data_IF_579531776216
#
_entry.id   IF_579531776216
#
_cell.length_a   1.000
_cell.length_b   1.000
_cell.length_c   1.000
_cell.angle_alpha   90.00
_cell.angle_beta   90.00
_cell.angle_gamma   90.00
#
_symmetry.space_group_name_H-M   'P 1'
#
loop_
_entity.id
_entity.type
_entity.pdbx_description
1 polymer ?
#
# COMPACT_ATOMS: atom_id res chain seq x y z
N UNK A 1 -33.97 -25.51 -4.98
CA UNK A 1 -33.67 -24.48 -5.09
C UNK A 1 -33.44 -23.22 -4.10
N UNK A 2 -33.49 -21.89 -4.45
CA UNK A 2 -32.82 -21.25 -3.17
C UNK A 2 -33.50 -21.68 -1.60
N UNK A 3 -34.77 -21.84 -1.59
CA UNK A 3 -35.49 -22.24 -0.61
C UNK A 3 -35.12 -23.21 0.40
N UNK A 4 -34.31 -24.03 -0.31
CA UNK A 4 -33.75 -25.38 0.75
C UNK A 4 -32.28 -25.36 1.24
N UNK A 5 -31.46 -24.36 0.34
CA UNK A 5 -30.25 -23.88 0.68
C UNK A 5 -30.57 -22.94 1.80
N UNK A 6 -31.26 -21.97 1.46
CA UNK A 6 -31.55 -21.36 3.24
C UNK A 6 -31.75 -21.98 4.34
N UNK A 7 -33.12 -23.01 4.07
CA UNK A 7 -33.56 -24.23 4.99
C UNK A 7 -32.00 -24.56 5.36
N UNK A 8 -31.41 -25.16 5.14
CA UNK A 8 -30.05 -26.24 5.21
C UNK A 8 -29.32 -24.88 6.20
N UNK A 9 -28.87 -23.65 5.59
CA UNK A 9 -28.36 -22.88 6.36
C UNK A 9 -28.38 -22.36 7.76
N UNK A 10 -29.88 -22.13 7.58
CA UNK A 10 -30.20 -21.62 8.78
C UNK A 10 -30.23 -22.95 9.74
N UNK A 11 -30.37 -23.88 9.73
CA UNK A 11 -30.60 -25.33 10.58
C UNK A 11 -29.04 -25.21 10.81
N UNK A 12 -28.18 -24.94 10.39
CA UNK A 12 -26.80 -25.08 10.62
C UNK A 12 -26.17 -23.97 11.36
N UNK A 13 -26.57 -23.07 11.32
CA UNK A 13 -26.44 -21.62 11.94
C UNK A 13 -25.20 -20.88 11.03
N UNK A 14 -25.50 -21.48 10.08
CA UNK A 14 -24.27 -20.75 8.59
C UNK A 14 -24.66 -19.80 8.00
N UNK A 15 -26.52 -19.00 7.60
CA UNK A 15 -27.01 -18.08 7.57
C UNK A 15 -25.78 -16.40 8.07
N UNK A 16 -26.21 -16.21 9.19
CA UNK A 16 -25.45 -15.14 9.62
C UNK A 16 -23.95 -14.89 9.46
N UNK A 17 -23.15 -16.19 9.42
CA UNK A 17 -22.34 -15.99 8.75
C UNK A 17 -21.36 -15.60 7.81
N UNK A 18 -21.96 -16.43 6.48
CA UNK A 18 -21.57 -16.13 5.07
C UNK A 18 -23.07 -15.63 4.34
N UNK A 19 -24.07 -15.21 4.95
CA UNK A 19 -25.42 -15.18 4.15
C UNK A 19 -25.82 -13.65 4.19
N UNK A 20 -24.74 -12.77 5.36
CA UNK A 20 -24.76 -11.50 5.35
C UNK A 20 -23.49 -10.85 4.84
N UNK A 21 -22.75 -11.23 3.97
CA UNK A 21 -21.79 -11.06 2.65
C UNK A 21 -22.18 -11.40 1.49
N UNK A 22 -22.30 -9.93 1.11
CA UNK A 22 -22.56 -9.88 -0.43
C UNK A 22 -21.28 -9.59 -1.33
N UNK A 23 -21.76 -9.69 -2.70
CA UNK A 23 -20.78 -9.72 -3.51
C UNK A 23 -19.92 -8.07 -3.28
N UNK A 24 -20.82 -6.78 -2.99
CA UNK A 24 -20.57 -5.61 -2.40
C UNK A 24 -19.26 -5.78 -1.29
N UNK A 25 -19.37 -6.68 -0.92
CA UNK A 25 -18.66 -6.49 1.11
C UNK A 25 -17.44 -7.36 0.55
N UNK A 26 -17.76 -8.43 -0.40
CA UNK A 26 -16.37 -8.67 -0.66
C UNK A 26 -15.37 -7.77 -1.85
N UNK A 27 -15.79 -7.69 -2.19
CA UNK A 27 -15.15 -6.33 -3.06
C UNK A 27 -14.73 -5.34 -2.60
N UNK A 28 -15.15 -4.62 -1.47
CA UNK A 28 -14.89 -3.84 -0.46
C UNK A 28 -13.75 -4.08 0.40
N UNK A 29 -13.75 -5.81 0.86
CA UNK A 29 -12.89 -6.63 1.55
C UNK A 29 -11.65 -6.83 0.79
N UNK A 30 -11.54 -6.78 -0.38
CA UNK A 30 -10.33 -7.35 -1.50
C UNK A 30 -9.55 -6.22 -1.94
N UNK A 31 -10.60 -5.26 -1.82
CA UNK A 31 -10.48 -3.70 -2.21
C UNK A 31 -9.38 -3.07 -1.07
N UNK A 32 -9.50 -3.36 0.06
CA UNK A 32 -9.07 -2.87 1.78
C UNK A 32 -7.71 -3.84 1.50
N UNK A 33 -7.53 -5.02 1.19
CA UNK A 33 -6.56 -5.36 1.16
C UNK A 33 -5.39 -5.51 0.38
N UNK A 34 -6.14 -5.07 -1.47
CA UNK A 34 -5.16 -4.88 -2.06
C UNK A 34 -4.85 -3.32 -2.17
N UNK A 35 -5.27 -2.41 -1.42
CA UNK A 35 -4.72 -1.30 -0.89
C UNK A 35 -3.52 -1.46 0.15
N UNK A 36 -3.89 -2.05 1.20
CA UNK A 36 -2.68 -2.75 2.36
C UNK A 36 -1.58 -3.48 1.17
N UNK A 37 -1.73 -3.89 0.75
CA UNK A 37 -0.85 -4.83 -0.44
C UNK A 37 -0.20 -3.49 -1.47
N UNK A 38 -0.84 -2.78 -1.83
CA UNK A 38 0.03 -1.83 -3.00
C UNK A 38 0.82 -0.81 -1.89
N UNK A 39 0.60 -0.48 -0.94
CA UNK A 39 1.09 0.32 -0.11
C UNK A 39 2.95 -0.69 0.52
N UNK A 40 2.55 -1.90 0.28
CA UNK A 40 3.87 -2.62 0.39
C UNK A 40 5.18 -2.35 -0.44
N UNK A 41 4.77 -1.14 -1.58
CA UNK A 41 5.36 -0.93 -2.65
C UNK A 41 6.64 0.20 -2.00
N UNK A 42 6.17 1.32 -1.01
CA UNK A 42 6.75 2.04 -0.04
C UNK A 42 8.23 1.58 0.60
N UNK A 43 8.01 -0.12 0.64
CA UNK A 43 9.38 -0.82 1.16
C UNK A 43 10.69 -0.43 0.40
N UNK A 44 11.02 -0.63 -0.90
CA UNK A 44 11.91 -0.59 -1.79
C UNK A 44 12.42 1.01 -1.61
N UNK A 45 11.80 2.06 -1.97
CA UNK A 45 11.82 3.29 -1.82
C UNK A 45 12.32 3.78 -0.37
N UNK A 46 11.92 3.19 0.80
CA UNK A 46 12.05 3.47 1.83
C UNK A 46 13.34 2.87 2.53
N UNK A 47 14.06 1.82 1.97
CA UNK A 47 15.07 1.33 2.36
C UNK A 47 16.23 1.84 1.59
N UNK A 48 16.04 2.06 0.28
CA UNK A 48 16.84 2.96 -0.55
C UNK A 48 17.34 3.99 -0.30
N UNK A 49 16.07 4.76 -0.01
CA UNK A 49 16.08 6.15 0.52
C UNK A 49 17.13 6.53 1.57
N UNK A 50 16.58 5.52 3.05
CA UNK A 50 17.49 5.20 4.06
C UNK A 50 19.19 4.91 3.60
N UNK A 51 19.68 4.16 2.79
CA UNK A 51 20.77 3.86 2.57
C UNK A 51 21.20 5.11 1.99
N UNK A 52 20.80 5.70 1.39
CA UNK A 52 21.32 7.03 0.90
C UNK A 52 21.47 8.06 1.30
N UNK A 53 20.47 8.44 2.43
CA UNK A 53 20.28 9.47 3.39
C UNK A 53 21.90 8.95 4.41
N UNK A 54 21.96 7.61 4.47
CA UNK A 54 23.36 7.31 5.43
C UNK A 54 24.46 7.33 4.57
N UNK A 55 24.87 6.68 3.42
CA UNK A 55 26.14 7.54 2.98
C UNK A 55 25.92 9.29 2.48
N UNK A 56 25.22 10.17 2.70
CA UNK A 56 25.14 10.96 2.28
C UNK A 56 25.45 12.03 3.65
N UNK A 57 25.01 11.07 4.53
CA UNK A 57 25.74 11.81 6.20
C UNK A 57 27.03 11.82 6.34
N UNK A 58 27.10 10.34 6.09
CA UNK A 58 28.96 10.24 5.98
C UNK A 58 29.88 10.91 5.18
N UNK A 59 28.88 10.82 4.27
CA UNK A 59 29.71 11.73 3.18
C UNK A 59 30.22 13.48 3.18
N UNK A 60 28.88 13.92 4.22
CA UNK A 60 29.12 15.24 4.57
C UNK A 60 30.25 15.47 6.05
N UNK A 61 30.21 14.42 6.39
CA UNK A 61 31.06 14.03 7.70
C UNK A 61 32.27 13.96 7.27
N UNK A 62 32.81 13.05 6.06
CA UNK A 62 33.97 13.24 5.57
C UNK A 62 33.98 14.72 5.00
N UNK A 63 33.49 15.21 4.48
CA UNK A 63 34.17 16.75 3.46
C UNK A 63 32.72 17.73 3.52
N UNK A 64 32.86 18.06 4.68
CA UNK A 64 31.47 19.47 5.19
C UNK A 64 31.48 20.44 4.21
N UNK A 65 32.83 20.92 3.31
CA UNK A 65 32.66 21.62 2.90
C UNK A 65 31.98 21.52 1.20
N UNK A 66 31.67 20.32 1.02
CA UNK A 66 30.81 19.79 -0.34
C UNK A 66 29.34 19.58 -0.02
N UNK A 67 28.82 19.76 1.34
CA UNK A 67 27.64 19.44 1.90
C UNK A 67 26.54 19.84 0.97
N UNK A 68 26.55 20.93 0.25
CA UNK A 68 25.54 21.69 -0.49
C UNK A 68 25.26 20.57 -1.50
N UNK A 69 26.51 20.44 -2.56
CA UNK A 69 26.64 18.86 -3.66
C UNK A 69 25.94 17.84 -3.05
N UNK A 70 26.82 17.14 -1.88
CA UNK A 70 26.08 16.26 -1.61
C UNK A 70 24.69 16.29 -1.87
N UNK A 71 24.34 16.95 -0.74
CA UNK A 71 22.25 17.04 -0.62
C UNK A 71 21.45 17.32 -1.49
N UNK A 72 21.88 18.10 -2.41
CA UNK A 72 21.35 17.90 -3.87
C UNK A 72 21.19 17.19 -4.38
N UNK A 73 22.74 16.36 -4.75
CA UNK A 73 22.35 15.16 -5.31
C UNK A 73 21.43 13.79 -4.37
N UNK A 74 21.80 13.60 -3.34
CA UNK A 74 21.27 12.57 -2.99
C UNK A 74 19.42 13.02 -2.40
N UNK A 75 19.21 13.84 -2.84
CA UNK A 75 17.74 14.41 -2.73
C UNK A 75 17.22 14.36 -4.15
N UNK A 76 17.66 14.61 -4.86
CA UNK A 76 17.24 14.30 -6.42
C UNK A 76 17.15 13.10 -6.57
N UNK A 77 18.14 12.07 -6.08
CA UNK A 77 17.75 10.46 -6.35
C UNK A 77 17.07 9.98 -5.17
N UNK A 78 17.12 10.41 -4.13
CA UNK A 78 15.73 10.04 -3.41
C UNK A 78 14.14 10.60 -3.49
N UNK A 79 14.04 11.61 -4.07
CA UNK A 79 12.93 11.96 -5.15
C UNK A 79 12.52 10.96 -6.42
N UNK A 80 13.34 10.73 -6.80
CA UNK A 80 13.17 9.73 -8.28
C UNK A 80 13.07 8.39 -7.42
N UNK A 81 13.28 8.20 -6.59
CA UNK A 81 13.15 6.74 -5.87
C UNK A 81 11.87 6.50 -5.18
N UNK A 82 11.09 7.90 -5.03
CA UNK A 82 10.21 7.87 -4.07
C UNK A 82 8.72 7.41 -5.38
N UNK A 83 9.11 7.99 -6.37
CA UNK A 83 8.10 7.73 -7.62
C UNK A 83 7.19 6.13 -7.16
N UNK A 84 8.19 5.49 -7.21
CA UNK A 84 7.79 3.85 -6.98
C UNK A 84 6.76 3.53 -5.88
N UNK A 85 6.91 4.50 -4.68
CA UNK A 85 5.99 4.46 -3.35
C UNK A 85 4.68 4.76 -3.36
N UNK A 86 4.74 6.16 -4.61
CA UNK A 86 3.99 7.00 -4.31
C UNK A 86 3.11 6.19 -5.42
N UNK A 87 3.41 5.51 -6.52
CA UNK A 87 2.36 4.94 -7.32
C UNK A 87 1.63 3.65 -6.42
N UNK A 88 2.08 2.98 -5.62
CA UNK A 88 1.77 1.75 -4.62
C UNK A 88 0.74 3.04 -3.82
N UNK A 89 1.23 4.30 -2.95
CA UNK A 89 0.03 4.63 -2.42
C UNK A 89 -1.29 5.19 -2.88
N UNK A 90 -0.85 5.89 -4.40
CA UNK A 90 -2.36 6.28 -5.86
C UNK A 90 -2.76 5.28 -5.87
N UNK A 91 -2.85 4.11 -5.89
CA UNK A 91 -3.58 2.81 -5.97
C UNK A 91 -4.47 2.47 -4.70
N UNK A 92 -3.46 2.70 -3.63
CA UNK A 92 -4.26 2.43 -2.28
C UNK A 92 -5.20 2.89 -1.75
N UNK A 93 -5.21 4.81 -2.20
CA UNK A 93 -5.98 5.61 -2.15
C UNK A 93 -7.18 5.12 -2.85
N UNK A 94 -7.07 5.37 -4.05
CA UNK A 94 -7.85 4.79 -5.44
C UNK A 94 -8.96 3.72 -4.64
N UNK A 95 -8.18 3.06 -4.29
CA UNK A 95 -9.27 1.47 -3.75
C UNK A 95 -9.63 1.80 -2.54
N UNK A 96 -9.55 2.58 -1.66
CA UNK A 96 -10.12 2.86 -0.55
C UNK A 96 -11.16 3.67 -0.42
N UNK A 97 -10.82 4.67 -1.41
CA UNK A 97 -11.69 6.09 -1.22
C UNK A 97 -12.51 6.34 -2.83
N UNK A 98 -11.95 6.14 -3.40
CA UNK A 98 -12.71 5.90 -4.88
C UNK A 98 -13.69 4.69 -5.36
N UNK A 99 -12.92 3.65 -4.79
CA UNK A 99 -13.95 2.80 -5.01
C UNK A 99 -14.40 2.13 -6.60
N UNK A 100 -13.10 1.73 -7.78
CA UNK A 100 -13.34 1.38 -8.70
C UNK A 100 -13.47 0.11 -9.02
N UNK A 101 -13.64 -0.55 -8.47
CA UNK A 101 -14.36 -2.05 -8.63
C UNK A 101 -15.69 -2.16 -8.13
N UNK A 102 -16.08 -1.07 -7.51
CA UNK A 102 -17.42 -1.05 -6.63
C UNK A 102 -17.96 -0.73 -5.44
#
# INVERSE_FOLDING_TARGET
GDVYKRQILKRWGLEDSIMDINGQDLIRACSAIGAGLAVIAGIGPGVGQGIAAGHGAAAVGRNPGARGQIMSTMLLGQAVAETTGLYGLVVALLLLFVHPLG
#
